data_IF_443881637688
#
_entry.id   IF_443881637688
#
_cell.length_a   1.000
_cell.length_b   1.000
_cell.length_c   1.000
_cell.angle_alpha   90.00
_cell.angle_beta   90.00
_cell.angle_gamma   90.00
#
_symmetry.space_group_name_H-M   'P 1'
#
loop_
_entity.id
_entity.type
_entity.pdbx_description
1 polymer ?
#
# COMPACT_ATOMS: atom_id res chain seq x y z
N UNK A 1 -11.42 -7.18 -7.66
CA UNK A 1 -10.62 -6.43 -8.00
C UNK A 1 -9.56 -7.15 -7.33
N UNK A 2 -8.52 -7.17 -7.86
CA UNK A 2 -7.12 -7.54 -6.64
C UNK A 2 -5.98 -6.46 -6.89
N UNK A 3 -5.33 -5.99 -5.43
CA UNK A 3 -4.55 -4.94 -5.43
C UNK A 3 -2.82 -5.93 -5.82
N UNK A 4 -1.94 -5.47 -6.30
CA UNK A 4 -0.60 -5.95 -6.74
C UNK A 4 -0.19 -6.69 -5.19
N UNK A 5 -0.38 -5.52 -4.49
CA UNK A 5 0.26 -5.67 -3.03
C UNK A 5 -0.27 -7.30 -1.89
N UNK A 6 -1.73 -7.25 -2.74
CA UNK A 6 -2.07 -8.62 -1.79
C UNK A 6 -1.71 -10.32 -2.95
N UNK A 7 -1.02 -9.98 -4.19
CA UNK A 7 -0.74 -11.25 -4.78
C UNK A 7 0.93 -11.26 -4.92
N UNK A 8 1.51 -10.22 -4.74
CA UNK A 8 3.38 -10.07 -4.66
C UNK A 8 4.26 -11.54 -4.17
N UNK A 9 3.47 -12.21 -3.67
CA UNK A 9 4.42 -13.39 -3.23
C UNK A 9 4.25 -14.86 -4.03
N UNK A 10 2.46 -14.64 -4.53
CA UNK A 10 2.03 -15.57 -5.16
C UNK A 10 2.77 -15.48 -6.97
N UNK A 11 3.05 -13.97 -7.21
CA UNK A 11 3.57 -13.92 -8.18
C UNK A 11 5.07 -13.87 -7.85
N UNK A 12 5.53 -13.99 -6.86
CA UNK A 12 7.34 -14.26 -7.11
C UNK A 12 7.34 -15.52 -6.92
N UNK A 13 6.32 -16.30 -6.44
CA UNK A 13 6.56 -17.68 -6.16
C UNK A 13 6.07 -18.59 -7.11
N UNK A 14 5.59 -17.64 -8.21
CA UNK A 14 5.31 -18.17 -9.46
C UNK A 14 3.96 -19.07 -9.50
N UNK A 15 2.86 -19.14 -8.66
CA UNK A 15 1.56 -19.38 -8.02
C UNK A 15 0.35 -18.72 -9.10
N UNK A 16 0.89 -17.72 -9.56
CA UNK A 16 0.41 -16.41 -10.54
C UNK A 16 1.51 -16.23 -11.91
N UNK A 17 0.48 -15.45 -12.63
CA UNK A 17 1.47 -14.97 -13.84
C UNK A 17 1.36 -13.60 -14.08
N UNK A 18 1.90 -12.44 -14.19
CA UNK A 18 1.41 -11.21 -14.86
C UNK A 18 0.98 -11.10 -16.22
N UNK A 19 -0.37 -11.03 -16.71
CA UNK A 19 -0.49 -10.30 -17.79
C UNK A 19 -0.84 -8.99 -18.32
N UNK A 20 0.13 -8.49 -19.20
CA UNK A 20 0.19 -7.00 -19.65
C UNK A 20 -1.27 -6.37 -19.91
N UNK A 21 -2.07 -5.73 -18.99
CA UNK A 21 -3.09 -4.82 -19.84
C UNK A 21 -3.02 -3.35 -20.22
N UNK A 22 -3.24 -3.19 -21.83
CA UNK A 22 -2.69 -1.26 -21.92
C UNK A 22 -3.72 -0.74 -21.92
N UNK A 23 -3.51 0.90 -21.48
CA UNK A 23 -4.49 1.75 -21.46
C UNK A 23 -5.21 1.49 -20.28
N UNK A 24 -4.68 0.90 -19.20
CA UNK A 24 -5.64 0.32 -17.69
C UNK A 24 -5.09 1.41 -17.01
N UNK A 25 -5.03 1.90 -16.06
CA UNK A 25 -4.66 2.73 -15.10
C UNK A 25 -4.68 2.08 -13.83
N UNK A 26 -4.36 1.27 -13.08
CA UNK A 26 -4.88 0.30 -11.86
C UNK A 26 -4.69 1.15 -10.67
N UNK A 27 -3.84 2.48 -11.22
CA UNK A 27 -3.29 3.15 -9.65
C UNK A 27 -3.64 3.29 -8.48
N UNK A 28 -3.91 3.31 -6.92
CA UNK A 28 -4.81 3.34 -5.98
C UNK A 28 -3.88 4.33 -5.42
N UNK A 29 -4.22 5.44 -4.38
CA UNK A 29 -3.40 6.08 -3.26
C UNK A 29 -4.13 5.01 -2.34
N UNK A 30 -3.29 4.73 -1.34
CA UNK A 30 -3.78 4.23 0.43
C UNK A 30 -3.90 5.32 0.75
N UNK A 31 -4.96 5.48 1.50
CA UNK A 31 -5.05 6.32 2.36
C UNK A 31 -5.01 6.07 4.04
N UNK A 32 -4.82 6.58 4.77
CA UNK A 32 -5.31 6.37 6.20
C UNK A 32 -5.89 7.25 7.01
N UNK A 33 -7.12 7.01 7.87
CA UNK A 33 -8.17 8.06 7.82
C UNK A 33 -8.61 7.14 9.51
N UNK A 34 -8.35 8.48 10.37
CA UNK A 34 -8.32 8.22 11.41
C UNK A 34 -9.96 9.45 12.45
N UNK A 35 -10.12 9.26 13.53
CA UNK A 35 -11.26 10.45 14.02
C UNK A 35 -10.49 11.23 14.41
N UNK A 36 -10.89 12.36 14.22
CA UNK A 36 -9.85 14.00 14.80
C UNK A 36 -9.48 14.71 13.94
N UNK A 37 -8.60 15.76 13.71
CA UNK A 37 -8.09 16.52 13.55
C UNK A 37 -7.20 15.91 12.36
N UNK A 38 -6.87 16.88 11.05
CA UNK A 38 -5.83 16.47 9.60
C UNK A 38 -4.35 15.98 10.60
N UNK A 39 -4.41 16.18 12.06
CA UNK A 39 -2.73 15.56 12.20
C UNK A 39 -3.83 14.01 13.59
N UNK A 40 -2.61 13.02 12.61
CA UNK A 40 -3.02 11.97 13.91
C UNK A 40 -2.09 12.33 15.36
N UNK A 41 -3.38 12.11 16.55
CA UNK A 41 -3.24 11.86 17.95
C UNK A 41 -1.89 11.26 18.16
N UNK A 42 -0.69 11.95 18.76
CA UNK A 42 0.46 11.28 19.54
C UNK A 42 0.05 9.56 19.99
N UNK A 43 1.10 8.52 19.75
CA UNK A 43 1.08 7.44 20.13
C UNK A 43 1.07 6.86 18.92
N UNK A 44 -0.10 5.10 19.50
CA UNK A 44 0.21 4.07 18.69
C UNK A 44 -0.20 4.60 17.16
N UNK A 45 -1.48 4.79 16.85
CA UNK A 45 -1.27 5.55 15.32
C UNK A 45 -0.57 6.47 14.59
N UNK A 46 -0.14 7.34 15.51
CA UNK A 46 1.17 8.10 14.40
C UNK A 46 2.47 7.40 14.65
N UNK A 47 2.96 6.81 15.96
CA UNK A 47 4.03 5.81 15.50
C UNK A 47 3.85 4.76 13.95
N UNK A 48 2.71 4.05 13.97
CA UNK A 48 2.36 3.14 12.75
C UNK A 48 2.56 4.01 12.32
N UNK A 49 1.83 5.15 11.45
CA UNK A 49 1.93 5.69 10.06
C UNK A 49 3.20 5.98 10.01
N UNK A 50 4.42 6.56 11.26
CA UNK A 50 5.65 6.87 10.64
C UNK A 50 6.40 5.49 10.57
N UNK A 51 5.96 4.31 10.66
CA UNK A 51 6.75 3.11 10.04
C UNK A 51 6.32 2.91 9.25
N UNK A 52 5.20 2.97 8.76
CA UNK A 52 4.21 2.57 7.41
C UNK A 52 5.15 4.02 6.38
N UNK A 53 5.31 5.17 6.82
CA UNK A 53 5.78 5.81 5.26
C UNK A 53 7.08 5.61 5.37
N UNK A 54 7.87 5.22 6.34
CA UNK A 54 9.38 5.49 5.91
C UNK A 54 9.48 3.68 5.27
N UNK A 55 8.66 2.62 5.33
CA UNK A 55 8.78 1.88 4.70
C UNK A 55 8.07 2.07 2.73
N UNK A 56 7.38 2.78 2.46
CA UNK A 56 7.06 3.48 1.08
C UNK A 56 8.33 4.08 0.82
N UNK A 57 9.03 4.77 1.16
CA UNK A 57 10.03 5.32 0.68
C UNK A 57 11.18 4.33 0.23
N UNK A 58 11.32 3.51 0.96
CA UNK A 58 12.12 2.47 0.75
C UNK A 58 12.11 1.96 -1.00
N UNK A 59 11.07 1.69 -1.28
CA UNK A 59 10.50 1.13 -2.17
C UNK A 59 10.44 1.48 -3.38
N UNK A 60 10.62 3.52 -3.10
CA UNK A 60 10.31 3.91 -4.62
C UNK A 60 12.65 4.36 -5.17
#
# INVERSE_FOLDING_TARGET
MMSRLAVDDDLTLGRLCAVPVTGLDLCRELRAIWSGGRTPPAGAVRELLSHIGSHQHRRE
#
